data_IF_153155001678
#
_entry.id   IF_153155001678
#
_cell.length_a   1.000
_cell.length_b   1.000
_cell.length_c   1.000
_cell.angle_alpha   90.00
_cell.angle_beta   90.00
_cell.angle_gamma   90.00
#
_symmetry.space_group_name_H-M   'P 1'
#
loop_
_entity.id
_entity.type
_entity.pdbx_description
1 polymer ?
#
# COMPACT_ATOMS: atom_id res chain seq x y z
N UNK A 1 -14.00 21.02 -18.80
CA UNK A 1 -13.25 20.33 -19.10
C UNK A 1 -12.83 19.98 -20.87
N UNK A 2 -11.43 20.06 -20.86
CA UNK A 2 -11.05 20.19 -22.74
C UNK A 2 -11.57 19.31 -23.35
N UNK A 3 -11.41 19.17 -24.86
CA UNK A 3 -11.32 18.19 -25.49
C UNK A 3 -10.20 17.31 -25.27
N UNK A 4 -10.04 16.04 -24.76
CA UNK A 4 -8.79 15.60 -24.63
C UNK A 4 -8.97 14.15 -24.06
N UNK A 5 -8.09 13.36 -24.38
CA UNK A 5 -7.81 12.00 -24.68
C UNK A 5 -7.24 11.98 -22.71
N UNK A 6 -7.71 10.45 -22.09
CA UNK A 6 -7.15 10.27 -20.63
C UNK A 6 -7.11 9.02 -20.82
N UNK A 7 -5.78 8.44 -19.70
CA UNK A 7 -5.86 7.04 -19.33
C UNK A 7 -6.75 7.09 -17.77
N UNK A 8 -7.68 6.10 -17.77
CA UNK A 8 -8.33 5.34 -16.91
C UNK A 8 -7.67 4.21 -16.20
N UNK A 9 -7.51 4.58 -14.99
CA UNK A 9 -6.52 3.53 -13.54
C UNK A 9 -7.54 3.35 -12.52
N UNK A 10 -7.53 2.63 -12.02
CA UNK A 10 -8.13 2.13 -10.84
C UNK A 10 -8.05 1.28 -9.81
N UNK A 11 -7.97 0.90 -8.87
CA UNK A 11 -7.80 0.20 -7.63
C UNK A 11 -8.47 -0.14 -6.53
N UNK A 12 -8.53 -0.97 -5.84
CA UNK A 12 -9.49 -1.30 -4.26
C UNK A 12 -8.38 -2.02 -3.93
N UNK A 13 -8.55 -1.57 -2.58
CA UNK A 13 -7.79 -2.08 -1.15
C UNK A 13 -8.20 -3.28 -1.32
N UNK A 14 -7.06 -4.45 -0.64
CA UNK A 14 -7.58 -5.26 -0.40
C UNK A 14 -7.03 -6.82 -1.73
N UNK A 15 -6.77 -5.50 -3.12
CA UNK A 15 -6.45 -6.26 -4.18
C UNK A 15 -5.36 -6.59 -4.99
N UNK A 16 -4.46 -7.01 -5.53
CA UNK A 16 -3.33 -7.48 -5.75
C UNK A 16 -3.41 -6.28 -6.90
N UNK A 17 -2.74 -5.28 -7.45
CA UNK A 17 -2.79 -4.57 -8.57
C UNK A 17 -3.35 -3.39 -8.78
N UNK A 18 -3.37 -3.48 -10.48
CA UNK A 18 -4.16 -2.05 -10.82
C UNK A 18 -4.87 -2.50 -12.16
N UNK A 19 -6.22 -2.16 -11.99
CA UNK A 19 -7.06 -1.86 -13.37
C UNK A 19 -6.43 -0.51 -13.96
N UNK A 20 -6.36 -0.82 -15.53
CA UNK A 20 -6.07 -0.12 -16.34
C UNK A 20 -6.68 -0.15 -17.43
N UNK A 21 -7.69 0.72 -17.90
CA UNK A 21 -8.77 0.58 -18.91
C UNK A 21 -7.77 0.07 -20.39
N UNK A 22 -8.08 -0.22 -21.00
CA UNK A 22 -7.49 -0.76 -22.73
C UNK A 22 -7.25 -0.32 -23.58
N UNK A 23 -8.64 0.73 -23.04
CA UNK A 23 -8.76 2.48 -24.42
C UNK A 23 -8.50 3.76 -23.62
N UNK A 24 -7.95 4.71 -24.74
CA UNK A 24 -8.54 6.13 -24.23
C UNK A 24 -9.49 6.42 -24.14
N UNK A 25 -9.95 7.44 -23.08
CA UNK A 25 -11.38 7.91 -22.80
C UNK A 25 -10.86 9.47 -23.45
N UNK A 26 -11.98 9.54 -24.02
CA UNK A 26 -12.38 11.13 -24.91
C UNK A 26 -13.20 11.57 -23.73
N UNK A 27 -12.93 12.69 -23.08
CA UNK A 27 -13.79 13.29 -22.82
C UNK A 27 -13.98 15.02 -23.56
N UNK A 28 -15.39 15.44 -23.67
CA UNK A 28 -15.86 16.63 -24.31
C UNK A 28 -16.69 17.43 -22.70
N UNK A 29 -16.29 18.66 -23.53
CA UNK A 29 -17.01 19.62 -22.76
C UNK A 29 -18.32 19.56 -23.03
N UNK A 30 -18.88 19.62 -21.49
CA UNK A 30 -20.05 19.12 -21.25
C UNK A 30 -20.81 18.16 -21.62
N UNK A 31 -20.33 16.72 -21.51
CA UNK A 31 -20.81 15.71 -21.76
C UNK A 31 -20.67 15.12 -20.42
N UNK A 32 -21.33 13.85 -20.09
CA UNK A 32 -21.13 13.33 -19.30
C UNK A 32 -20.89 12.08 -19.71
N UNK A 33 -19.50 11.23 -19.58
CA UNK A 33 -19.30 9.57 -20.09
C UNK A 33 -19.64 8.67 -19.10
N UNK A 34 -20.96 8.08 -19.05
CA UNK A 34 -20.99 6.54 -18.43
C UNK A 34 -20.28 5.27 -18.99
N UNK A 35 -19.48 4.72 -18.06
CA UNK A 35 -18.78 3.67 -18.60
C UNK A 35 -19.15 2.16 -18.52
N UNK A 36 -20.28 2.05 -17.63
CA UNK A 36 -20.89 0.92 -17.09
C UNK A 36 -20.19 0.37 -16.16
N UNK A 37 -20.21 -0.70 -15.30
CA UNK A 37 -19.36 -1.67 -15.13
C UNK A 37 -17.90 -2.10 -15.21
N UNK A 38 -16.92 -1.83 -14.33
CA UNK A 38 -15.98 -1.91 -14.62
C UNK A 38 -15.44 -3.37 -14.04
N UNK A 39 -14.89 -4.36 -14.58
CA UNK A 39 -14.18 -5.59 -14.06
C UNK A 39 -12.92 -5.81 -14.20
N UNK A 40 -12.18 -5.64 -12.94
CA UNK A 40 -10.88 -6.11 -12.74
C UNK A 40 -10.83 -7.82 -12.06
N UNK A 41 -9.75 -8.37 -12.93
CA UNK A 41 -9.11 -9.56 -12.87
C UNK A 41 -7.65 -9.40 -12.34
N UNK A 42 -7.37 -9.95 -10.94
CA UNK A 42 -6.37 -9.72 -10.63
C UNK A 42 -5.54 -10.88 -11.84
N UNK A 43 -4.15 -10.81 -12.52
CA UNK A 43 -3.74 -11.81 -13.14
C UNK A 43 -3.10 -12.87 -11.82
N UNK A 44 -3.41 -14.32 -12.21
CA UNK A 44 -2.91 -15.28 -11.35
C UNK A 44 -2.92 -16.14 -12.51
N UNK A 45 -1.56 -17.00 -12.07
CA UNK A 45 -1.26 -18.32 -13.27
C UNK A 45 -1.69 -19.38 -12.05
N UNK A 46 -1.80 -19.15 -10.78
CA UNK A 46 -2.11 -20.17 -9.60
C UNK A 46 -2.48 -19.65 -8.43
N UNK A 47 -3.06 -21.04 -7.75
CA UNK A 47 -3.19 -20.40 -6.38
C UNK A 47 -2.18 -19.58 -5.17
N UNK A 48 -2.62 -18.73 -4.64
CA UNK A 48 -1.61 -18.25 -3.92
C UNK A 48 -1.22 -19.07 -2.37
N UNK A 49 0.33 -19.54 -2.21
CA UNK A 49 0.44 -20.35 -1.30
C UNK A 49 0.62 -19.56 0.28
N UNK A 50 1.22 -17.56 0.19
CA UNK A 50 1.11 -17.48 1.20
C UNK A 50 0.85 -15.80 1.01
N UNK A 51 0.71 -15.11 1.45
CA UNK A 51 0.25 -13.67 1.63
C UNK A 51 0.86 -13.13 2.82
N UNK A 52 1.33 -11.75 2.66
CA UNK A 52 2.13 -11.40 4.21
C UNK A 52 1.59 -9.86 3.87
N UNK A 53 0.46 -9.69 4.86
CA UNK A 53 -0.02 -8.12 5.03
C UNK A 53 -1.42 -8.11 3.74
N UNK A 54 -2.00 -7.06 3.69
CA UNK A 54 -3.15 -6.58 2.60
C UNK A 54 -2.56 -5.65 1.67
N UNK A 55 -3.11 -5.83 0.06
CA UNK A 55 -2.42 -5.01 -0.64
C UNK A 55 -3.56 -3.95 -0.70
N UNK A 56 -3.47 -3.05 0.26
CA UNK A 56 -4.20 -1.48 0.23
C UNK A 56 -3.34 -0.62 0.09
N UNK A 57 -1.93 -0.92 0.13
CA UNK A 57 -1.21 0.15 -0.47
C UNK A 57 -0.90 1.28 0.79
N UNK A 58 -0.77 0.38 2.17
CA UNK A 58 -0.18 1.46 3.33
C UNK A 58 0.35 0.37 3.84
N UNK A 59 1.26 1.35 5.12
CA UNK A 59 1.84 0.05 5.49
C UNK A 59 1.36 0.50 7.11
N UNK A 60 0.25 0.39 7.21
CA UNK A 60 -0.40 0.60 8.61
C UNK A 60 -1.03 -0.63 9.42
N UNK A 61 -0.56 -1.75 8.56
CA UNK A 61 -0.83 -3.18 8.91
C UNK A 61 0.70 -3.51 9.55
N UNK A 62 1.53 -3.31 9.33
CA UNK A 62 2.77 -3.81 9.42
C UNK A 62 3.15 -3.33 10.96
N UNK A 63 3.91 -3.76 11.60
CA UNK A 63 4.90 -3.55 12.96
C UNK A 63 5.60 -2.23 12.43
N UNK A 64 5.64 -1.10 12.81
CA UNK A 64 5.73 0.13 13.09
C UNK A 64 6.20 0.79 14.27
N UNK A 65 7.67 0.75 14.33
CA UNK A 65 8.45 0.79 15.97
C UNK A 65 7.67 2.36 16.12
N UNK A 66 7.85 2.67 17.44
CA UNK A 66 7.83 3.79 18.62
C UNK A 66 9.02 5.27 18.13
N UNK A 67 8.28 6.57 17.92
CA UNK A 67 9.38 7.48 17.24
C UNK A 67 10.20 7.86 18.18
N UNK A 68 11.34 8.20 16.83
CA UNK A 68 12.19 9.33 18.00
C UNK A 68 11.66 10.43 19.07
N UNK A 69 11.39 10.80 20.57
CA UNK A 69 10.93 11.40 21.06
C UNK A 69 11.37 12.90 20.89
N UNK A 70 12.73 12.90 20.09
CA UNK A 70 13.30 14.18 19.44
C UNK A 70 12.70 14.79 18.21
N UNK A 71 11.97 13.91 17.61
CA UNK A 71 11.46 14.26 16.35
C UNK A 71 10.23 13.70 15.99
N UNK A 72 9.17 13.82 16.86
CA UNK A 72 7.72 13.68 16.77
C UNK A 72 7.19 14.57 15.98
N UNK A 73 6.58 14.08 14.49
CA UNK A 73 5.14 15.23 13.84
C UNK A 73 4.07 14.59 14.85
N UNK A 74 3.26 15.73 15.40
CA UNK A 74 2.72 15.60 16.34
C UNK A 74 1.24 15.20 15.79
N UNK A 75 1.22 15.25 14.12
CA UNK A 75 0.35 14.98 12.86
C UNK A 75 -0.44 13.36 13.11
N UNK A 76 0.99 12.77 13.20
CA UNK A 76 0.93 11.48 12.84
C UNK A 76 0.93 10.30 14.41
N UNK A 77 0.23 11.08 15.15
CA UNK A 77 0.68 10.08 16.84
C UNK A 77 0.03 9.45 17.13
N UNK A 78 -1.55 9.46 17.02
CA UNK A 78 -2.83 8.49 16.77
C UNK A 78 -2.93 8.07 15.54
N UNK A 79 -2.80 8.08 14.28
CA UNK A 79 -2.93 7.58 13.06
C UNK A 79 -2.01 7.67 12.27
N UNK A 80 -1.65 6.94 11.02
CA UNK A 80 -1.17 6.71 9.85
C UNK A 80 0.61 7.07 10.58
N UNK A 81 0.61 6.27 11.57
CA UNK A 81 2.19 6.22 11.84
C UNK A 81 3.44 5.95 11.58
N UNK A 82 3.00 5.01 10.78
CA UNK A 82 3.80 4.98 9.47
C UNK A 82 4.88 6.11 8.67
N UNK A 83 3.77 7.24 8.52
CA UNK A 83 4.54 8.18 8.13
C UNK A 83 5.09 9.29 8.91
N UNK A 84 5.33 8.98 10.05
CA UNK A 84 6.59 9.45 10.78
C UNK A 84 7.97 9.61 10.43
N UNK A 85 8.44 10.85 10.25
CA UNK A 85 9.87 10.82 9.63
C UNK A 85 11.07 9.95 10.93
N UNK A 86 12.08 9.46 9.97
CA UNK A 86 13.29 8.98 10.53
C UNK A 86 12.56 7.09 11.27
N UNK A 87 11.17 6.94 10.89
CA UNK A 87 11.36 5.64 11.41
C UNK A 87 11.88 4.68 11.05
N UNK A 88 12.45 4.79 9.84
CA UNK A 88 13.57 4.00 9.38
C UNK A 88 14.84 3.24 9.90
N UNK A 89 15.15 4.74 10.63
CA UNK A 89 16.32 4.84 11.71
C UNK A 89 16.01 3.34 12.52
N UNK A 90 15.02 3.49 12.94
CA UNK A 90 14.78 2.20 14.02
C UNK A 90 14.92 0.65 14.44
N UNK A 91 15.16 0.56 12.65
CA UNK A 91 15.23 -0.51 12.39
C UNK A 91 16.30 -0.98 12.99
N UNK A 92 17.39 -0.73 12.74
CA UNK A 92 19.21 -0.75 13.30
C UNK A 92 19.50 -0.38 14.42
N UNK A 93 17.87 0.00 15.61
CA UNK A 93 18.29 -0.04 17.15
C UNK A 93 17.68 -1.11 17.45
N UNK A 94 16.58 -2.15 16.29
CA UNK A 94 15.67 -2.68 17.08
C UNK A 94 16.03 -4.38 16.66
N UNK A 95 17.23 -4.50 15.49
CA UNK A 95 17.76 -5.34 14.83
C UNK A 95 19.45 -4.93 14.62
N UNK A 96 19.96 -4.66 16.18
CA UNK A 96 21.88 -4.60 15.67
C UNK A 96 22.89 -5.35 15.44
N UNK A 97 22.53 -6.35 15.72
CA UNK A 97 23.32 -7.65 15.46
C UNK A 97 22.69 -8.73 14.21
N UNK A 98 21.42 -8.69 14.17
CA UNK A 98 20.98 -9.64 13.25
C UNK A 98 19.87 -9.15 12.11
N UNK A 99 19.86 -9.58 11.63
CA UNK A 99 18.80 -8.80 10.44
C UNK A 99 17.14 -9.34 10.88
N UNK A 100 16.08 -9.43 10.38
CA UNK A 100 14.43 -10.01 10.78
C UNK A 100 14.48 -11.23 9.78
N UNK A 101 13.91 -12.42 10.64
CA UNK A 101 14.01 -13.32 10.27
C UNK A 101 11.84 -13.62 10.32
N UNK A 102 11.50 -13.84 9.48
CA UNK A 102 10.13 -14.22 9.13
C UNK A 102 9.54 -15.20 8.77
N UNK A 103 8.86 -16.33 9.82
CA UNK A 103 8.47 -17.64 8.94
C UNK A 103 6.72 -17.48 8.67
N UNK A 104 6.79 -17.96 7.64
CA UNK A 104 5.38 -17.87 7.16
C UNK A 104 4.50 -19.10 8.10
N UNK A 105 3.25 -18.96 8.59
CA UNK A 105 2.34 -19.34 9.58
C UNK A 105 2.69 -19.49 10.77
N UNK A 106 3.67 -18.96 11.45
CA UNK A 106 4.55 -18.32 12.59
C UNK A 106 3.96 -17.41 13.08
N UNK A 107 5.17 -16.49 12.32
CA UNK A 107 4.99 -15.03 12.41
C UNK A 107 4.10 -14.10 12.07
N UNK A 108 3.81 -12.86 13.24
CA UNK A 108 2.67 -11.86 12.90
C UNK A 108 3.11 -10.93 11.94
N UNK A 109 2.36 -10.95 10.75
CA UNK A 109 2.95 -9.76 9.89
C UNK A 109 2.38 -8.38 10.53
N UNK A 110 1.56 -8.21 11.63
CA UNK A 110 1.39 -7.11 12.46
C UNK A 110 2.36 -6.75 13.46
N UNK A 111 3.73 -7.66 13.60
CA UNK A 111 4.22 -7.26 14.83
C UNK A 111 6.27 -7.69 14.46
N UNK A 112 5.64 -8.73 13.27
CA UNK A 112 7.02 -9.29 12.96
C UNK A 112 7.27 -9.39 11.73
N UNK A 113 6.73 -8.00 11.09
CA UNK A 113 7.28 -7.64 9.88
C UNK A 113 7.23 -6.12 9.73
N UNK A 114 8.70 -5.74 10.02
CA UNK A 114 9.06 -3.95 9.85
C UNK A 114 8.40 -3.42 9.42
N UNK A 115 7.69 -2.02 8.81
CA UNK A 115 7.03 -1.60 7.78
C UNK A 115 8.12 -1.15 6.59
N UNK A 116 9.73 -0.73 7.17
CA UNK A 116 10.41 -0.34 6.23
C UNK A 116 11.18 -0.97 5.79
N UNK A 117 12.05 -1.43 4.47
CA UNK A 117 12.77 -2.83 4.27
C UNK A 117 13.51 -2.18 3.51
#
# INVERSE_FOLDING_TARGET
VLFRSYNLYAWVPGFIGDYKCGAAVVIKPGCDLHMGDVVYEPPRDGPTLWDIGVPDRTAAEFYIPDTNPKYINRLFLNHERFRQYGLWERYTDLYPHEDLVYTIGVSNYRKDWFFAQ
#
